data_IF_943196991087
#
_entry.id   IF_943196991087
#
_cell.length_a   1.000
_cell.length_b   1.000
_cell.length_c   1.000
_cell.angle_alpha   90.00
_cell.angle_beta   90.00
_cell.angle_gamma   90.00
#
_symmetry.space_group_name_H-M   'P 1'
#
loop_
_entity.id
_entity.type
_entity.pdbx_description
1 polymer ?
#
# COMPACT_ATOMS: atom_id res chain seq x y z
N UNK A 1 6.08 14.26 -11.83
CA UNK A 1 5.97 14.54 -10.53
C UNK A 1 4.60 14.16 -9.91
N UNK A 2 4.97 13.56 -8.73
CA UNK A 2 3.86 13.04 -7.68
C UNK A 2 3.68 13.60 -6.79
N UNK A 3 2.62 13.54 -5.57
CA UNK A 3 2.43 13.97 -4.39
C UNK A 3 3.53 14.47 -3.59
N UNK A 4 4.42 13.14 -3.60
CA UNK A 4 5.49 13.56 -2.58
C UNK A 4 7.09 14.74 -2.98
N UNK A 5 6.87 15.24 -4.51
CA UNK A 5 7.95 15.62 -5.17
C UNK A 5 7.92 17.07 -5.17
N UNK A 6 6.71 18.24 -4.60
CA UNK A 6 6.37 18.70 -4.49
C UNK A 6 5.78 19.28 -3.05
N UNK A 7 6.05 18.62 -1.59
CA UNK A 7 6.11 19.03 -0.41
C UNK A 7 7.38 19.38 0.22
N UNK A 8 8.51 18.89 -0.05
CA UNK A 8 9.66 19.40 0.40
C UNK A 8 10.60 19.79 -0.77
N UNK A 9 11.86 20.43 -0.92
CA UNK A 9 12.94 20.36 -2.56
C UNK A 9 13.43 19.63 -2.70
N UNK A 10 12.53 18.48 -2.94
CA UNK A 10 13.11 17.00 -3.28
C UNK A 10 14.23 17.29 -4.63
N UNK A 11 14.01 17.87 -5.55
CA UNK A 11 15.01 17.84 -6.87
C UNK A 11 16.20 19.40 -6.95
N UNK A 12 16.33 20.09 -5.36
CA UNK A 12 16.89 21.18 -5.00
C UNK A 12 16.77 22.11 -6.17
N UNK A 13 15.74 22.15 -6.42
CA UNK A 13 14.74 23.40 -7.30
C UNK A 13 15.34 24.32 -6.84
N UNK A 14 15.46 24.61 -5.71
CA UNK A 14 15.82 26.22 -4.84
C UNK A 14 14.90 27.31 -5.09
N UNK A 15 13.56 27.80 -4.67
CA UNK A 15 12.87 28.63 -5.36
C UNK A 15 13.24 29.33 -4.25
N UNK A 16 13.03 31.29 -4.81
CA UNK A 16 11.71 31.08 -5.73
C UNK A 16 12.95 31.13 -7.55
N UNK A 17 11.81 30.73 -8.54
CA UNK A 17 11.91 30.44 -9.69
C UNK A 17 10.60 31.46 -10.68
N UNK A 18 11.04 31.71 -11.64
CA UNK A 18 9.78 32.31 -12.73
C UNK A 18 8.40 31.68 -12.25
N UNK A 19 7.65 32.70 -11.77
CA UNK A 19 6.08 31.77 -11.38
C UNK A 19 6.23 30.87 -10.03
N UNK A 20 7.16 30.48 -9.30
CA UNK A 20 6.76 30.14 -7.89
C UNK A 20 7.87 30.53 -7.01
N UNK A 21 7.34 30.83 -5.69
CA UNK A 21 7.95 31.35 -4.62
C UNK A 21 8.56 30.19 -3.59
N UNK A 22 7.68 29.43 -3.37
CA UNK A 22 8.07 28.27 -2.46
C UNK A 22 7.22 26.97 -3.24
N UNK A 23 7.96 26.03 -2.45
CA UNK A 23 7.31 24.41 -2.79
C UNK A 23 5.79 24.17 -2.76
N UNK A 24 5.29 25.16 -1.92
CA UNK A 24 3.67 25.38 -1.87
C UNK A 24 2.77 25.99 -2.84
N UNK A 25 3.53 26.56 -3.88
CA UNK A 25 3.50 27.38 -5.21
C UNK A 25 3.35 26.28 -6.11
N UNK A 26 4.49 25.14 -6.43
CA UNK A 26 4.78 24.25 -7.01
C UNK A 26 3.33 22.83 -6.44
N UNK A 27 2.95 22.51 -4.96
CA UNK A 27 2.12 22.13 -4.70
C UNK A 27 0.32 22.21 -5.15
N UNK A 28 0.42 23.21 -5.46
CA UNK A 28 -0.56 24.22 -5.65
C UNK A 28 -0.95 24.10 -7.35
N UNK A 29 0.34 24.31 -8.00
CA UNK A 29 0.18 24.10 -9.81
C UNK A 29 -0.18 22.59 -9.46
N UNK A 30 0.71 21.90 -9.12
CA UNK A 30 0.12 20.72 -9.66
C UNK A 30 -0.62 20.08 -9.27
N UNK A 31 -1.71 20.55 -7.98
CA UNK A 31 -2.77 20.44 -7.83
C UNK A 31 -3.78 20.86 -8.80
N UNK A 32 -3.74 21.71 -9.67
CA UNK A 32 -4.35 22.67 -10.70
C UNK A 32 -4.22 21.96 -11.90
N UNK A 33 -2.94 21.08 -12.08
CA UNK A 33 -2.94 20.24 -13.13
C UNK A 33 -3.49 18.91 -13.00
N UNK A 34 -3.71 18.40 -11.95
CA UNK A 34 -4.38 17.13 -11.93
C UNK A 34 -5.69 17.15 -11.72
N UNK A 35 -6.26 18.30 -11.43
CA UNK A 35 -8.12 19.04 -11.69
C UNK A 35 -7.78 19.27 -13.28
N UNK A 36 -7.24 19.96 -14.02
CA UNK A 36 -8.04 20.23 -15.03
C UNK A 36 -7.56 18.76 -15.97
N UNK A 37 -6.35 17.99 -15.81
CA UNK A 37 -6.32 16.62 -16.42
C UNK A 37 -7.32 15.72 -16.55
N UNK A 38 -7.41 15.63 -14.75
CA UNK A 38 -8.55 14.70 -14.42
C UNK A 38 -9.97 15.07 -14.96
N UNK A 39 -10.12 16.07 -14.89
CA UNK A 39 -11.73 16.73 -15.89
C UNK A 39 -11.97 17.00 -17.38
N UNK A 40 -10.56 17.32 -17.89
CA UNK A 40 -10.86 16.78 -19.59
C UNK A 40 -10.59 15.62 -20.16
N UNK A 41 -9.79 14.68 -19.19
CA UNK A 41 -9.74 12.76 -19.15
C UNK A 41 -11.30 12.30 -19.47
N UNK A 42 -11.54 12.64 -18.01
CA UNK A 42 -13.08 12.10 -17.84
C UNK A 42 -14.22 12.95 -18.72
N UNK A 43 -13.56 13.94 -19.74
CA UNK A 43 -14.93 14.08 -20.11
C UNK A 43 -14.93 13.16 -21.64
N UNK A 44 -14.05 12.86 -21.91
CA UNK A 44 -13.84 11.98 -22.94
C UNK A 44 -13.30 10.57 -23.03
N UNK A 45 -13.73 10.52 -21.61
CA UNK A 45 -14.30 8.54 -21.59
C UNK A 45 -12.83 7.84 -20.84
N UNK A 46 -11.92 8.61 -20.27
CA UNK A 46 -10.90 8.23 -20.19
C UNK A 46 -10.56 8.78 -18.51
N UNK A 47 -9.62 7.86 -17.79
CA UNK A 47 -9.36 8.04 -16.57
C UNK A 47 -7.94 8.54 -16.34
N UNK A 48 -7.84 9.00 -15.39
CA UNK A 48 -6.53 10.09 -14.40
C UNK A 48 -6.48 9.05 -13.04
N UNK A 49 -5.64 8.26 -13.15
CA UNK A 49 -4.48 7.79 -11.92
C UNK A 49 -3.02 8.62 -12.08
N UNK A 50 -3.55 9.61 -10.94
CA UNK A 50 -1.96 10.32 -10.83
C UNK A 50 -1.34 9.42 -9.33
N UNK A 51 -0.16 9.31 -9.57
CA UNK A 51 0.85 9.53 -8.38
C UNK A 51 0.92 10.23 -7.06
N UNK A 52 0.57 9.64 -6.01
CA UNK A 52 -0.52 10.13 -4.50
C UNK A 52 0.19 9.57 -3.71
N UNK A 53 1.73 9.17 -3.61
CA UNK A 53 2.66 9.28 -2.77
C UNK A 53 2.77 10.61 -1.72
N UNK A 54 3.00 9.93 -0.75
CA UNK A 54 2.62 11.07 0.46
C UNK A 54 1.52 12.04 0.15
N UNK A 55 0.49 12.01 -0.49
CA UNK A 55 -0.63 12.75 0.47
C UNK A 55 -1.06 13.15 1.18
N UNK A 56 -1.13 11.43 2.31
CA UNK A 56 -1.74 11.18 3.56
C UNK A 56 -1.05 12.81 4.47
N UNK A 57 -0.08 13.72 3.99
CA UNK A 57 0.52 14.99 4.93
C UNK A 57 -0.16 16.37 4.45
N UNK A 58 -1.06 16.12 3.86
CA UNK A 58 -2.50 17.17 3.41
C UNK A 58 -3.70 16.09 3.43
N UNK A 59 -4.90 16.81 4.83
CA UNK A 59 -6.03 16.50 4.36
C UNK A 59 -7.05 16.28 3.40
N UNK A 60 -7.37 15.15 3.45
CA UNK A 60 -7.97 15.63 1.74
C UNK A 60 -7.11 15.63 0.62
N UNK A 61 -6.08 15.81 0.31
CA UNK A 61 -5.34 15.77 -1.26
C UNK A 61 -5.25 14.35 -1.76
N UNK A 62 -4.99 13.14 -1.30
CA UNK A 62 -5.49 11.93 -1.50
C UNK A 62 -6.88 11.88 -2.29
N UNK A 63 -8.18 11.74 -1.72
CA UNK A 63 -9.25 11.78 -2.06
C UNK A 63 -9.75 12.93 -3.27
N UNK A 64 -8.90 14.16 -3.19
CA UNK A 64 -9.09 14.80 -4.67
C UNK A 64 -8.28 14.47 -5.34
N UNK A 65 -7.53 13.68 -5.79
CA UNK A 65 -6.64 13.89 -6.92
C UNK A 65 -7.04 12.48 -7.42
N UNK A 66 -7.04 11.48 -6.36
CA UNK A 66 -7.49 10.01 -6.76
C UNK A 66 -9.05 10.14 -7.69
N UNK A 67 -10.08 11.13 -7.53
CA UNK A 67 -11.31 11.41 -7.81
C UNK A 67 -11.49 11.07 -9.54
N UNK A 68 -10.72 10.96 -10.40
CA UNK A 68 -10.46 11.06 -11.18
C UNK A 68 -10.36 10.12 -12.34
N UNK A 69 -10.21 8.61 -11.42
CA UNK A 69 -10.09 7.27 -11.92
C UNK A 69 -9.44 6.66 -10.85
N UNK A 70 -8.65 6.87 -10.13
CA UNK A 70 -7.58 6.18 -8.84
C UNK A 70 -6.63 6.96 -8.46
N UNK A 71 -6.00 6.20 -7.80
CA UNK A 71 -4.57 6.87 -7.55
C UNK A 71 -3.36 5.71 -7.23
N UNK A 72 -2.38 6.22 -7.82
CA UNK A 72 -0.84 4.94 -7.70
C UNK A 72 -0.15 5.52 -6.24
N UNK A 73 0.41 4.50 -5.52
CA UNK A 73 1.23 5.26 -4.27
C UNK A 73 2.35 4.48 -4.40
N UNK A 74 3.25 4.96 -4.58
CA UNK A 74 4.66 4.02 -5.16
C UNK A 74 5.34 3.99 -3.95
N UNK A 75 5.05 4.52 -2.35
CA UNK A 75 5.70 4.19 -1.67
C UNK A 75 5.00 3.81 -0.63
N UNK A 76 4.10 2.42 -0.53
CA UNK A 76 3.14 1.83 0.06
C UNK A 76 3.97 1.35 0.90
N UNK A 77 4.01 1.52 2.55
CA UNK A 77 4.61 1.62 3.64
C UNK A 77 5.79 2.06 3.82
N UNK A 78 6.53 2.14 2.96
CA UNK A 78 7.90 2.80 3.10
C UNK A 78 8.31 4.05 2.00
N UNK A 79 9.74 4.16 2.09
CA UNK A 79 10.42 5.10 1.38
C UNK A 79 11.47 4.24 0.48
N UNK A 80 11.91 2.78 0.86
CA UNK A 80 12.61 2.32 0.58
C UNK A 80 13.04 0.45 1.42
N UNK A 81 13.34 -0.36 1.06
CA UNK A 81 13.61 -1.90 1.27
C UNK A 81 14.11 -1.88 2.98
N UNK A 82 14.97 -0.82 3.28
CA UNK A 82 15.02 -1.27 4.49
C UNK A 82 14.15 0.36 4.98
N UNK A 83 13.40 1.00 4.92
CA UNK A 83 13.32 2.34 5.03
C UNK A 83 11.92 2.53 4.75
N UNK A 84 11.29 1.65 6.20
CA UNK A 84 9.96 1.11 6.46
C UNK A 84 8.96 2.28 7.31
N UNK A 85 8.28 3.03 7.11
CA UNK A 85 6.96 3.95 8.09
C UNK A 85 7.02 3.27 9.58
N UNK A 86 7.39 4.26 10.06
CA UNK A 86 6.52 4.10 11.47
C UNK A 86 4.75 3.69 11.74
N UNK A 87 4.69 3.07 12.56
CA UNK A 87 2.87 2.70 12.63
C UNK A 87 1.66 3.80 12.19
N UNK A 88 2.09 4.88 12.81
CA UNK A 88 1.21 5.87 12.60
C UNK A 88 1.58 6.84 10.81
N UNK A 89 2.57 6.49 10.54
CA UNK A 89 2.95 7.02 9.12
C UNK A 89 2.11 5.45 8.07
N UNK A 90 2.64 4.35 8.30
CA UNK A 90 1.81 3.31 7.76
C UNK A 90 0.40 3.42 7.87
N UNK A 91 -0.43 3.69 8.94
CA UNK A 91 -1.53 3.68 9.43
C UNK A 91 -2.41 5.09 8.71
N UNK A 92 -1.89 6.32 8.22
CA UNK A 92 -2.20 7.04 7.65
C UNK A 92 -2.33 6.84 5.95
N UNK A 93 -1.59 5.59 5.71
CA UNK A 93 -2.00 5.75 3.77
C UNK A 93 -3.40 4.43 3.65
N UNK A 94 -3.31 4.20 4.94
CA UNK A 94 -4.75 2.21 4.73
C UNK A 94 -5.93 2.99 3.93
N UNK A 95 -6.45 4.54 3.80
CA UNK A 95 -7.39 5.10 3.06
C UNK A 95 -7.55 4.78 2.11
N UNK A 96 -6.13 4.31 1.43
CA UNK A 96 -5.56 4.89 -0.14
C UNK A 96 -6.04 3.29 -0.70
N UNK A 97 -5.98 2.31 0.08
CA UNK A 97 -6.38 0.97 -0.31
C UNK A 97 -7.62 0.48 -0.72
N UNK A 98 -8.59 1.14 0.13
CA UNK A 98 -9.98 1.50 -0.77
C UNK A 98 -10.62 2.69 -0.79
N UNK A 99 -9.88 2.90 -1.74
CA UNK A 99 -9.55 4.56 -2.61
C UNK A 99 -10.66 4.45 -3.44
N UNK A 100 -11.22 5.81 -3.90
CA UNK A 100 -12.43 5.79 -4.85
C UNK A 100 -11.66 5.67 -6.11
N UNK A 101 -12.39 4.40 -7.36
CA UNK A 101 -11.41 4.91 -8.57
C UNK A 101 -10.17 2.98 -8.06
N UNK A 102 -9.23 2.94 -9.16
CA UNK A 102 -8.26 2.15 -9.20
C UNK A 102 -7.56 2.46 -7.94
N UNK A 103 -6.73 1.68 -7.27
CA UNK A 103 -6.07 1.58 -6.06
C UNK A 103 -5.03 0.65 -7.12
N UNK A 104 -3.72 2.01 -6.90
CA UNK A 104 -2.57 0.62 -7.65
C UNK A 104 -1.13 1.46 -6.44
N UNK A 105 -0.99 -0.03 -5.65
CA UNK A 105 -0.09 0.24 -4.41
C UNK A 105 1.07 -0.41 -4.81
N UNK A 106 2.00 0.41 -4.09
CA UNK A 106 3.43 -0.45 -4.50
C UNK A 106 4.27 -0.60 -3.55
N UNK A 107 4.43 -1.58 -2.95
CA UNK A 107 5.75 -2.04 -1.61
C UNK A 107 7.40 -1.92 -2.42
N UNK A 108 8.01 -0.74 -1.49
CA UNK A 108 9.81 -0.93 -2.03
C UNK A 108 9.83 -2.28 -1.43
N UNK A 109 11.21 -2.60 -1.74
CA UNK A 109 11.94 -4.12 -1.97
C UNK A 109 13.45 -3.66 -2.76
N UNK A 110 14.38 -4.91 -2.56
CA UNK A 110 15.54 -5.25 -2.79
C UNK A 110 15.51 -5.71 -4.61
N UNK A 111 14.13 -5.83 -4.89
CA UNK A 111 14.00 -7.00 -5.90
C UNK A 111 13.82 -8.39 -6.09
N UNK A 112 14.15 -9.07 -4.65
CA UNK A 112 13.84 -10.49 -4.10
C UNK A 112 12.71 -10.88 -3.58
N UNK A 113 12.42 -11.51 -4.55
CA UNK A 113 10.85 -12.47 -4.56
C UNK A 113 10.20 -12.71 -3.27
N UNK A 114 11.73 -13.30 -2.08
CA UNK A 114 11.76 -13.27 -1.06
C UNK A 114 11.67 -12.26 -0.19
N UNK A 115 11.77 -11.30 -0.25
CA UNK A 115 12.06 -9.92 0.41
C UNK A 115 11.08 -9.76 1.38
N UNK A 116 11.30 -9.69 2.33
CA UNK A 116 9.84 -9.63 3.94
C UNK A 116 8.91 -8.46 3.90
N UNK A 117 9.28 -7.50 2.55
CA UNK A 117 8.45 -6.52 2.23
C UNK A 117 7.25 -6.54 1.77
N UNK A 118 7.27 -7.41 0.87
CA UNK A 118 6.43 -8.20 -0.35
C UNK A 118 5.19 -8.72 0.34
N UNK A 119 5.32 -9.49 1.29
CA UNK A 119 4.26 -9.94 2.20
C UNK A 119 3.84 -8.84 3.27
N UNK A 120 4.90 -8.10 2.95
CA UNK A 120 3.90 -7.18 4.57
C UNK A 120 3.03 -6.31 3.38
N UNK A 121 3.29 -5.60 2.72
CA UNK A 121 2.38 -4.75 1.24
C UNK A 121 1.27 -5.61 1.17
N UNK A 122 1.64 -6.65 0.88
CA UNK A 122 0.38 -8.06 0.44
C UNK A 122 -0.78 -8.30 0.97
N UNK A 123 -0.23 -8.42 2.91
CA UNK A 123 -0.92 -8.74 3.79
C UNK A 123 -2.15 -7.27 3.78
N UNK A 124 -0.83 -6.20 3.46
CA UNK A 124 -1.84 -4.57 4.61
C UNK A 124 -3.02 -4.80 2.99
N UNK A 125 -2.77 -4.73 1.82
CA UNK A 125 -3.47 -4.80 0.89
C UNK A 125 -4.86 -5.95 0.86
N UNK A 126 -4.73 -6.38 1.16
CA UNK A 126 -5.45 -7.76 1.58
C UNK A 126 -6.24 -7.47 2.74
N UNK A 127 -6.07 -7.19 3.99
CA UNK A 127 -6.83 -6.33 5.05
C UNK A 127 -7.47 -5.00 4.76
N UNK A 128 -6.91 -4.11 3.86
CA UNK A 128 -7.59 -2.60 3.85
C UNK A 128 -8.46 -2.39 2.05
N UNK A 129 -7.91 -2.78 1.17
CA UNK A 129 -8.56 -3.06 0.07
C UNK A 129 -9.41 -4.07 -0.26
N UNK A 130 -9.44 -5.09 1.18
CA UNK A 130 -9.65 -6.33 0.27
C UNK A 130 -9.43 -6.77 -0.61
N UNK A 131 -8.80 -6.91 -1.14
CA UNK A 131 -8.19 -7.24 -2.17
C UNK A 131 -8.11 -6.67 -3.52
N UNK A 132 -8.69 -5.68 -3.47
CA UNK A 132 -9.46 -4.94 -4.88
C UNK A 132 -8.26 -3.58 -5.42
N UNK A 133 -7.88 -3.51 -6.74
CA UNK A 133 -6.94 -2.92 -7.24
C UNK A 133 -6.01 -3.57 -7.50
N UNK A 134 -4.95 -3.36 -7.79
CA UNK A 134 -3.27 -3.54 -8.11
C UNK A 134 -2.24 -3.72 -7.14
N UNK A 135 -1.23 -4.61 -6.98
CA UNK A 135 -0.19 -4.51 -5.95
C UNK A 135 0.99 -4.96 -6.96
N UNK A 136 1.88 -4.35 -6.62
CA UNK A 136 2.98 -4.73 -6.85
C UNK A 136 4.20 -4.31 -5.84
N UNK A 137 5.37 -5.56 -5.71
CA UNK A 137 6.45 -5.16 -4.81
C UNK A 137 7.59 -5.22 -6.14
N UNK A 138 8.53 -3.92 -5.92
CA UNK A 138 9.77 -3.86 -6.73
C UNK A 138 10.93 -2.97 -5.88
N UNK A 139 12.06 -3.10 -7.06
CA UNK A 139 13.16 -2.49 -6.35
C UNK A 139 12.92 -1.22 -6.75
N UNK A 140 14.31 -0.67 -6.26
CA UNK A 140 14.17 0.95 -6.67
C UNK A 140 14.86 0.76 -7.87
N UNK A 141 14.80 1.67 -9.10
CA UNK A 141 15.29 1.58 -10.55
C UNK A 141 15.06 0.54 -11.30
N UNK A 142 14.40 -0.82 -10.92
CA UNK A 142 14.75 -1.60 -11.65
C UNK A 142 13.19 -2.00 -12.74
N UNK A 143 13.89 -1.34 -13.22
CA UNK A 143 12.53 -1.47 -14.70
C UNK A 143 12.25 -3.01 -15.43
N UNK A 144 13.03 -3.83 -15.01
CA UNK A 144 13.71 -5.44 -15.96
C UNK A 144 12.34 -6.44 -15.78
N UNK A 145 12.02 -6.26 -14.31
CA UNK A 145 11.14 -7.60 -13.78
C UNK A 145 10.22 -7.01 -12.56
N UNK A 146 9.44 -7.78 -12.73
CA UNK A 146 7.84 -7.77 -11.46
C UNK A 146 8.49 -8.60 -10.70
N UNK A 147 8.84 -8.51 -9.20
CA UNK A 147 8.38 -9.22 -8.80
C UNK A 147 7.26 -10.37 -8.34
N UNK A 148 7.35 -11.96 -7.94
CA UNK A 148 6.39 -12.88 -7.48
C UNK A 148 6.33 -13.49 -6.69
N UNK A 149 5.27 -13.60 -5.68
CA UNK A 149 5.36 -14.68 -5.08
C UNK A 149 3.84 -15.30 -5.46
N UNK A 150 3.53 -16.74 -4.69
CA UNK A 150 2.36 -17.67 -4.82
C UNK A 150 1.38 -16.86 -3.87
N UNK A 151 1.63 -15.89 -3.18
CA UNK A 151 0.47 -15.73 -2.46
C UNK A 151 -0.24 -14.27 -3.26
N UNK A 152 0.49 -13.76 -4.44
CA UNK A 152 -0.24 -12.94 -5.04
C UNK A 152 -1.46 -13.55 -5.89
N UNK A 153 -1.19 -14.75 -6.12
CA UNK A 153 -2.10 -15.42 -7.35
C UNK A 153 -3.38 -15.70 -5.98
N UNK A 154 -3.57 -15.73 -4.93
CA UNK A 154 -4.16 -16.50 -3.81
C UNK A 154 -5.87 -15.72 -4.22
N UNK A 155 -7.04 -16.31 -4.62
CA UNK A 155 -7.89 -15.14 -4.08
C UNK A 155 -8.64 -15.29 -2.87
N UNK A 156 -8.62 -14.68 -1.75
CA UNK A 156 -9.14 -14.99 -0.53
C UNK A 156 -10.70 -15.01 -0.56
N UNK A 157 -10.92 -13.93 -1.78
CA UNK A 157 -12.78 -14.21 -1.61
C UNK A 157 -13.30 -12.97 -0.96
N UNK A 158 -14.48 -12.41 -0.70
CA UNK A 158 -15.35 -11.49 0.03
C UNK A 158 -14.65 -11.52 1.41
N UNK A 159 -14.32 -10.19 1.94
CA UNK A 159 -14.08 -10.16 3.22
C UNK A 159 -15.59 -10.16 4.35
N UNK A 160 -14.97 -11.01 5.36
CA UNK A 160 -16.04 -11.42 6.58
C UNK A 160 -16.44 -10.61 7.64
N UNK A 161 -15.73 -9.37 7.60
CA UNK A 161 -15.63 -7.98 8.86
C UNK A 161 -14.82 -7.02 8.11
N UNK A 162 -15.14 -5.81 8.90
CA UNK A 162 -13.80 -4.92 8.51
C UNK A 162 -12.48 -5.35 9.39
N UNK A 163 -11.29 -4.74 9.11
CA UNK A 163 -9.70 -4.63 9.41
C UNK A 163 -10.34 -4.79 11.12
N UNK A 164 -9.78 -5.60 11.82
CA UNK A 164 -10.05 -5.38 13.19
C UNK A 164 -8.36 -5.56 13.64
N UNK A 165 -8.05 -4.38 14.32
CA UNK A 165 -6.24 -4.29 14.86
C UNK A 165 -6.45 -3.41 16.01
N UNK A 166 -5.00 -4.03 16.93
CA UNK A 166 -4.97 -3.21 18.00
C UNK A 166 -3.55 -2.87 18.24
N UNK A 167 -2.94 -2.30 18.86
CA UNK A 167 -1.20 -1.75 19.28
C UNK A 167 -0.82 -1.90 17.35
N UNK A 168 -1.41 -1.41 16.57
CA UNK A 168 -0.71 -1.30 14.99
C UNK A 168 -0.83 -2.73 14.55
N UNK A 169 -1.48 -3.72 15.05
CA UNK A 169 -1.27 -5.14 14.65
C UNK A 169 -2.80 -5.60 13.44
N UNK A 170 -2.85 -5.76 12.54
CA UNK A 170 -4.34 -5.48 11.83
C UNK A 170 -4.21 -7.13 11.56
N UNK A 171 -5.49 -7.63 11.33
CA UNK A 171 -5.83 -8.80 10.40
C UNK A 171 -7.17 -8.69 9.70
N UNK A 172 -7.95 -9.46 8.85
CA UNK A 172 -9.49 -9.70 8.43
C UNK A 172 -9.48 -10.75 7.37
N UNK A 173 -9.93 -11.49 7.78
CA UNK A 173 -10.62 -12.84 7.60
C UNK A 173 -11.79 -12.63 6.17
N UNK A 174 -11.62 -13.35 5.38
CA UNK A 174 -12.28 -13.73 4.16
C UNK A 174 -12.58 -15.17 3.68
N UNK A 175 -13.86 -15.11 2.58
CA UNK A 175 -14.07 -16.31 2.56
C UNK A 175 -13.48 -17.60 2.19
N UNK A 176 -11.95 -17.49 1.72
CA UNK A 176 -11.20 -17.93 1.44
C UNK A 176 -9.88 -18.00 1.94
N UNK A 177 -9.46 -17.38 2.91
CA UNK A 177 -8.36 -16.85 3.33
C UNK A 177 -8.35 -15.98 4.84
N UNK A 178 -7.09 -15.59 4.84
CA UNK A 178 -6.95 -14.69 6.04
C UNK A 178 -5.50 -13.94 6.25
N UNK A 179 -5.58 -12.62 6.22
CA UNK A 179 -4.25 -11.88 6.03
C UNK A 179 -3.98 -11.42 7.44
N UNK A 180 -2.82 -11.02 8.32
CA UNK A 180 -2.52 -10.21 9.01
C UNK A 180 -0.98 -8.85 8.81
N UNK A 181 -0.88 -8.18 9.45
CA UNK A 181 0.16 -7.29 9.36
C UNK A 181 0.80 -6.74 10.37
N UNK A 182 1.76 -6.41 11.24
CA UNK A 182 2.37 -5.68 12.18
C UNK A 182 3.05 -4.74 11.78
N UNK A 183 2.37 -3.35 11.91
CA UNK A 183 3.56 -2.06 11.46
C UNK A 183 4.12 -1.55 12.05
N UNK A 184 4.32 -2.04 13.65
CA UNK A 184 5.26 -1.56 14.89
C UNK A 184 6.82 -1.85 14.25
N UNK A 185 7.79 -0.87 14.88
CA UNK A 185 9.36 -0.68 13.78
C UNK A 185 10.12 -1.11 15.34
N UNK A 186 9.79 -1.52 16.54
CA UNK A 186 10.55 -1.92 17.51
C UNK A 186 10.40 -3.19 17.41
N UNK A 187 11.86 -4.23 17.80
CA UNK A 187 12.07 -5.28 17.76
C UNK A 187 11.14 -5.77 19.32
N UNK A 188 10.48 -5.15 20.06
CA UNK A 188 9.67 -5.94 21.12
C UNK A 188 8.80 -5.68 20.83
N UNK A 189 8.22 -5.21 20.01
CA UNK A 189 6.28 -5.60 19.22
C UNK A 189 6.39 -6.92 18.77
N UNK A 190 7.12 -7.56 19.06
CA UNK A 190 6.52 -8.90 18.22
C UNK A 190 5.01 -9.42 18.83
N UNK A 191 4.08 -9.29 18.09
CA UNK A 191 2.76 -9.70 18.13
C UNK A 191 2.30 -11.49 18.44
N UNK A 192 1.86 -11.97 19.94
CA UNK A 192 1.13 -13.21 19.87
C UNK A 192 -0.54 -12.86 18.45
N UNK A 193 -0.65 -13.31 17.77
CA UNK A 193 -2.05 -13.63 16.99
C UNK A 193 -2.71 -14.65 16.70
N UNK A 194 -3.87 -15.04 17.01
CA UNK A 194 -4.81 -16.60 16.77
C UNK A 194 -4.85 -16.08 15.48
N UNK A 195 -4.87 -17.46 14.08
CA UNK A 195 -4.93 -17.61 13.14
C UNK A 195 -6.13 -18.90 13.09
N UNK A 196 -6.91 -18.15 12.20
CA UNK A 196 -8.30 -19.20 11.80
C UNK A 196 -7.73 -20.59 11.92
N UNK A 197 -8.47 -21.64 11.83
CA UNK A 197 -8.17 -23.02 11.75
C UNK A 197 -8.79 -23.39 9.90
N UNK A 198 -7.73 -24.18 10.05
CA UNK A 198 -8.44 -24.41 8.29
C UNK A 198 -7.57 -23.87 6.92
N UNK A 199 -6.79 -22.89 7.22
CA UNK A 199 -5.88 -22.22 6.47
C UNK A 199 -4.30 -23.03 6.45
N UNK A 200 -3.75 -22.65 5.34
CA UNK A 200 -2.66 -23.62 4.92
C UNK A 200 -1.68 -22.08 4.12
N UNK A 201 -0.20 -22.23 4.01
CA UNK A 201 0.47 -21.32 3.64
C UNK A 201 0.84 -21.47 1.94
N UNK A 202 1.82 -21.02 1.42
CA UNK A 202 1.94 -21.20 0.31
C UNK A 202 2.89 -22.45 0.02
N UNK A 203 3.60 -23.22 0.63
CA UNK A 203 4.13 -24.22 0.65
C UNK A 203 2.56 -25.35 1.36
N UNK A 204 1.52 -25.54 1.10
CA UNK A 204 0.64 -25.60 1.24
C UNK A 204 0.61 -26.43 2.97
N UNK A 205 1.69 -26.15 3.46
CA UNK A 205 1.65 -26.02 5.34
C UNK A 205 0.44 -25.94 5.76
N UNK A 206 0.06 -26.54 7.06
CA UNK A 206 -0.98 -25.90 7.96
C UNK A 206 -0.43 -25.00 8.77
N UNK A 207 -1.34 -24.00 8.66
CA UNK A 207 -1.12 -22.35 9.24
C UNK A 207 -1.27 -22.84 11.10
N UNK A 208 0.00 -22.62 11.59
CA UNK A 208 -0.15 -22.35 12.81
C UNK A 208 -1.72 -22.04 13.66
N UNK A 209 -2.14 -22.54 14.66
CA UNK A 209 -2.84 -21.89 15.31
C UNK A 209 -2.55 -20.48 16.49
N UNK A 210 -1.25 -19.99 16.58
CA UNK A 210 -1.00 -18.75 17.05
C UNK A 210 0.54 -18.63 16.05
N UNK A 211 0.49 -17.26 15.24
CA UNK A 211 1.78 -16.19 15.03
C UNK A 211 1.99 -15.46 15.78
N UNK A 212 3.85 -15.48 15.83
CA UNK A 212 4.53 -14.85 16.39
C UNK A 212 4.55 -13.85 15.19
N UNK A 213 3.97 -13.04 15.31
CA UNK A 213 4.28 -11.67 13.80
C UNK A 213 5.26 -10.40 14.06
N UNK A 214 6.62 -10.53 13.69
CA UNK A 214 7.73 -9.89 14.20
C UNK A 214 7.01 -8.08 13.45
N UNK A 215 7.76 -7.24 13.98
CA UNK A 215 8.23 -5.61 13.73
C UNK A 215 7.62 -5.85 11.96
N UNK A 216 7.16 -4.97 11.28
CA UNK A 216 6.95 -4.84 9.84
C UNK A 216 6.84 -5.58 9.28
N UNK A 217 6.02 -6.83 9.54
CA UNK A 217 5.68 -8.15 8.84
C UNK A 217 4.43 -8.32 8.41
N UNK A 218 3.99 -9.32 7.55
CA UNK A 218 2.78 -9.32 7.06
C UNK A 218 2.65 -10.78 6.79
N UNK A 219 1.67 -11.42 6.73
CA UNK A 219 1.36 -12.89 6.12
C UNK A 219 -0.30 -12.76 5.52
N UNK A 220 -0.61 -13.63 4.36
CA UNK A 220 -1.19 -13.78 3.89
C UNK A 220 -1.63 -15.71 3.95
N UNK A 221 -2.80 -16.13 4.17
CA UNK A 221 -3.05 -17.53 4.64
C UNK A 221 -4.00 -17.70 3.55
N UNK A 222 -4.30 -18.61 3.02
CA UNK A 222 -5.65 -19.34 1.85
C UNK A 222 -6.09 -20.91 3.01
N UNK A 223 -7.36 -20.63 2.40
CA UNK A 223 -8.38 -22.40 3.00
C UNK A 223 -7.43 -23.46 2.15
N UNK A 224 -7.15 -24.35 3.20
CA UNK A 224 -6.94 -25.68 2.33
C UNK A 224 -7.67 -26.06 1.93
N UNK A 225 -7.44 -26.74 0.40
CA UNK A 225 -8.04 -27.95 -0.12
C UNK A 225 -8.62 -29.10 1.13
N UNK A 226 -9.65 -29.04 1.25
CA UNK A 226 -10.70 -30.52 1.62
C UNK A 226 -10.16 -31.48 0.38
N UNK A 227 -9.23 -32.50 1.40
CA UNK A 227 -9.07 -34.19 0.15
C UNK A 227 -10.33 -34.80 0.68
#
# INVERSE_FOLDING_TARGET
MADNDVFDDYYGIQPPVEEAASMADFRDGLGQLVHAAGAALNSVGKVLVPNIAESRREPGRWASHAAYGGGFEEVWLGYGPANLFDPRTAEAQLPQADGPGLSILRVPTDGNDGHPNFRYGLAAFWIFGGGRGSFAATAHDDYSRTQHIAELDWSLGSPQGQPNGQRHVWSRTFTGGWAAVNFNNDGRSRRRIKVPSGLVDAAGQPAPKHLVLPPQRGVVYQRGQKH
#
